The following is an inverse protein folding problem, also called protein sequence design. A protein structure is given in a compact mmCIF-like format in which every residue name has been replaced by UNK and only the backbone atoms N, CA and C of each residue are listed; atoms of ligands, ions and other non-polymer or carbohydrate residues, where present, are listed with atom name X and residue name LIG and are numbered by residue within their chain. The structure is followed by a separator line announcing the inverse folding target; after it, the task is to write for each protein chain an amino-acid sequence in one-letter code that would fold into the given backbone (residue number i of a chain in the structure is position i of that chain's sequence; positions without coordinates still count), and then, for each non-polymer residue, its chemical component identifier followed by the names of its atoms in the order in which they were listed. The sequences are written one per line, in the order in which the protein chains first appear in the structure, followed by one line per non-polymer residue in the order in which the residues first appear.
data_IF_423893094511
#
_entry.id   IF_423893094511
#
_cell.length_a   1.000
_cell.length_b   1.000
_cell.length_c   1.000
_cell.angle_alpha   90.00
_cell.angle_beta   90.00
_cell.angle_gamma   90.00
#
_symmetry.space_group_name_H-M   'P 1'
#
loop_
_entity.id
_entity.type
_entity.pdbx_description
1 polymer ?
#
# COMPACT_ATOMS: atom_id res chain seq x y z
N UNK A 1 -2.31 -19.41 -13.24
CA UNK A 1 -1.04 -19.35 -12.24
C UNK A 1 -1.44 -17.86 -11.30
N UNK A 2 -1.44 -16.56 -11.70
CA UNK A 2 -1.25 -15.69 -11.49
C UNK A 2 -2.83 -15.83 -10.93
N UNK A 3 -3.96 -16.04 -11.05
CA UNK A 3 -5.54 -15.84 -10.04
C UNK A 3 -5.55 -16.79 -8.86
N UNK A 4 -4.43 -17.68 -9.23
CA UNK A 4 -4.26 -17.92 -7.45
C UNK A 4 -4.00 -17.45 -6.86
N UNK A 5 -3.05 -16.88 -6.61
CA UNK A 5 -2.12 -15.74 -6.09
C UNK A 5 -3.46 -14.15 -5.79
N UNK A 6 -3.81 -14.18 -6.20
CA UNK A 6 -4.54 -12.94 -5.82
C UNK A 6 -5.71 -13.47 -5.06
N UNK A 7 -6.22 -14.72 -5.26
CA UNK A 7 -7.53 -15.04 -4.48
C UNK A 7 -7.46 -16.41 -3.70
N UNK A 8 -6.31 -16.81 -3.27
CA UNK A 8 -6.30 -17.99 -1.89
C UNK A 8 -5.11 -17.38 -0.80
N UNK A 9 -4.07 -16.26 -1.77
CA UNK A 9 -2.97 -16.49 -0.14
C UNK A 9 -3.09 -14.65 0.33
N UNK A 10 -3.78 -13.75 -0.11
CA UNK A 10 -3.85 -12.52 0.15
C UNK A 10 -4.80 -12.67 1.51
N UNK A 11 -5.59 -13.65 1.74
CA UNK A 11 -6.71 -13.22 3.19
C UNK A 11 -5.33 -13.73 4.39
N UNK A 12 -4.59 -15.02 4.11
CA UNK A 12 -3.76 -15.16 5.18
C UNK A 12 -2.38 -14.54 5.26
N UNK A 13 -1.88 -13.92 4.24
CA UNK A 13 -0.85 -12.53 4.41
C UNK A 13 -1.42 -11.33 5.32
N UNK A 14 -2.68 -10.90 5.28
CA UNK A 14 -3.36 -9.70 5.46
C UNK A 14 -3.65 -10.30 6.94
N UNK A 15 -4.13 -11.59 7.29
CA UNK A 15 -4.28 -11.98 8.83
C UNK A 15 -2.86 -11.88 9.84
N UNK A 16 -1.96 -12.09 9.35
CA UNK A 16 -0.51 -11.81 10.30
C UNK A 16 0.05 -10.26 10.58
N UNK A 17 -0.75 -9.70 9.92
CA UNK A 17 -0.49 -8.16 10.16
C UNK A 17 -1.60 -7.06 10.54
N UNK A 18 -2.59 -8.02 10.34
CA UNK A 18 -4.18 -7.22 11.10
C UNK A 18 -4.00 -6.55 12.71
N UNK A 19 -3.05 -6.94 13.49
CA UNK A 19 -2.63 -6.60 14.89
C UNK A 19 -2.01 -4.65 14.75
N UNK A 20 -1.73 -4.22 14.02
CA UNK A 20 -0.87 -2.97 14.18
C UNK A 20 -1.75 -1.51 13.54
N UNK A 21 -2.66 -1.42 13.20
CA UNK A 21 -3.33 -0.63 12.02
C UNK A 21 -4.46 -0.76 11.68
N UNK A 22 -5.51 -0.64 12.84
CA UNK A 22 -6.67 -0.72 12.49
C UNK A 22 -7.06 0.71 13.05
N UNK A 23 -7.05 1.47 12.03
CA UNK A 23 -6.97 3.13 12.23
C UNK A 23 -8.07 3.55 11.02
N UNK A 24 -9.45 4.30 11.75
CA UNK A 24 -10.34 4.81 11.83
C UNK A 24 -10.63 4.88 10.33
N UNK A 25 -11.97 4.17 10.70
CA UNK A 25 -12.90 3.31 9.76
C UNK A 25 -14.39 4.33 8.94
N UNK A 26 -14.02 5.98 9.13
CA UNK A 26 -14.59 6.52 8.75
C UNK A 26 -13.77 7.48 8.42
N UNK A 27 -14.11 8.27 7.09
CA UNK A 27 -13.97 9.60 6.61
C UNK A 27 -15.44 10.01 7.03
N UNK A 28 -15.60 10.69 8.18
CA UNK A 28 -16.61 12.07 8.62
C UNK A 28 -16.21 13.24 7.94
N UNK A 29 -16.86 13.52 7.21
CA UNK A 29 -16.93 15.14 6.97
C UNK A 29 -18.31 15.49 7.97
N UNK A 30 -17.27 16.06 8.87
CA UNK A 30 -18.59 17.08 9.37
C UNK A 30 -17.26 18.23 9.97
N UNK A 31 -17.83 19.70 9.43
CA UNK A 31 -17.30 21.20 9.32
C UNK A 31 -17.59 21.05 11.13
N UNK A 32 -16.91 21.02 12.08
CA UNK A 32 -16.82 21.74 13.70
C UNK A 32 -16.17 22.71 13.63
N UNK A 33 -16.40 24.04 14.28
CA UNK A 33 -15.35 24.71 14.25
C UNK A 33 -14.10 24.98 14.94
N UNK A 34 -13.00 25.29 14.77
CA UNK A 34 -11.73 25.82 14.60
C UNK A 34 -11.68 26.40 16.28
N UNK A 35 -11.01 25.70 17.38
CA UNK A 35 -10.46 26.14 18.68
C UNK A 35 -9.20 26.24 18.30
N UNK A 36 -8.35 27.13 18.21
CA UNK A 36 -6.85 26.93 18.04
C UNK A 36 -5.91 27.73 19.13
N UNK A 37 -5.57 27.02 20.15
CA UNK A 37 -4.70 27.96 20.72
C UNK A 37 -3.40 27.74 20.73
N UNK A 38 -2.93 26.67 20.16
CA UNK A 38 -1.47 26.71 19.12
C UNK A 38 -1.74 26.42 17.75
N UNK A 39 -0.62 27.14 16.81
CA UNK A 39 -1.17 26.39 15.54
C UNK A 39 -1.03 24.46 15.11
N UNK A 40 -1.63 24.37 14.50
CA UNK A 40 -1.00 22.63 14.65
C UNK A 40 -0.42 22.49 13.58
N UNK A 41 0.72 21.16 13.60
CA UNK A 41 1.51 20.96 12.85
C UNK A 41 1.47 21.14 11.12
N UNK A 42 2.37 21.96 10.20
CA UNK A 42 1.89 21.50 8.39
C UNK A 42 1.57 20.56 8.40
N UNK A 43 2.21 19.37 8.45
CA UNK A 43 1.35 17.76 8.36
C UNK A 43 -0.02 17.66 8.85
N UNK A 44 -0.31 17.49 9.69
CA UNK A 44 -1.50 17.63 10.47
C UNK A 44 -2.46 18.19 10.20
N UNK A 45 -2.29 19.61 9.27
CA UNK A 45 -3.39 20.64 8.40
C UNK A 45 -3.52 19.54 7.06
N UNK A 46 -2.23 19.61 6.40
CA UNK A 46 -2.20 18.62 5.36
C UNK A 46 -3.09 17.32 5.33
N UNK A 47 -3.37 16.38 6.17
CA UNK A 47 -4.28 15.37 6.52
C UNK A 47 -5.36 15.78 6.35
N UNK A 48 -5.51 16.87 7.20
CA UNK A 48 -6.82 17.20 7.15
C UNK A 48 -7.69 18.15 6.15
N UNK A 49 -6.89 18.74 5.52
CA UNK A 49 -7.61 19.61 4.32
C UNK A 49 -7.02 19.17 3.09
N UNK A 50 -6.29 18.83 2.52
CA UNK A 50 -5.85 17.90 1.37
C UNK A 50 -6.61 16.63 1.21
N UNK A 51 -6.06 15.63 2.23
CA UNK A 51 -6.66 13.75 2.33
C UNK A 51 -7.99 13.98 2.89
N UNK A 52 -8.32 15.03 3.55
CA UNK A 52 -10.02 15.09 3.94
C UNK A 52 -9.71 13.83 5.48
N UNK A 53 -8.69 13.89 5.81
CA UNK A 53 -8.60 13.04 7.19
C UNK A 53 -9.45 13.52 8.45
N UNK A 54 -9.91 13.12 9.12
CA UNK A 54 -10.46 13.96 10.76
C UNK A 54 -9.38 14.07 11.43
N UNK A 55 -9.79 14.87 12.39
CA UNK A 55 -8.46 15.50 13.31
C UNK A 55 -7.50 14.25 13.81
N UNK A 56 -8.31 13.34 14.69
CA UNK A 56 -7.68 12.15 15.18
C UNK A 56 -7.11 11.38 13.86
N UNK A 57 -7.55 11.11 13.22
CA UNK A 57 -6.85 10.55 12.06
C UNK A 57 -5.25 10.89 11.45
N UNK A 58 -5.18 12.75 11.53
CA UNK A 58 -4.43 13.46 11.34
C UNK A 58 -3.38 13.25 11.91
N UNK A 59 -3.69 13.45 13.19
CA UNK A 59 -2.94 13.65 14.45
C UNK A 59 -1.66 12.35 14.29
N UNK A 60 -2.83 10.81 14.35
CA UNK A 60 -2.31 10.24 14.52
C UNK A 60 -1.32 9.70 12.64
N UNK A 61 -1.80 10.26 12.01
CA UNK A 61 -0.70 9.87 10.42
C UNK A 61 0.11 10.25 11.08
N UNK A 62 0.63 11.87 11.73
CA UNK A 62 1.48 12.75 11.86
C UNK A 62 2.33 12.08 12.54
N UNK A 63 2.06 11.65 13.62
CA UNK A 63 2.64 10.34 14.87
C UNK A 63 3.47 8.83 13.68
N UNK A 64 2.88 9.04 12.84
CA UNK A 64 3.53 8.09 11.92
C UNK A 64 4.35 8.80 11.31
N UNK A 65 4.42 9.98 10.21
CA UNK A 65 4.75 10.62 9.11
C UNK A 65 5.34 11.91 9.64
N UNK A 66 6.29 12.63 9.10
CA UNK A 66 6.31 13.89 9.82
C UNK A 66 7.09 14.42 8.24
N UNK A 67 6.06 15.47 7.80
CA UNK A 67 6.81 16.37 6.63
C UNK A 67 6.70 18.46 7.12
N UNK A 68 7.38 18.81 6.16
CA UNK A 68 7.49 20.48 6.76
C UNK A 68 6.53 21.15 5.38
N UNK A 69 6.40 20.98 4.22
CA UNK A 69 6.18 21.12 3.26
C UNK A 69 5.03 20.07 2.09
N UNK A 70 4.49 20.15 0.95
CA UNK A 70 4.02 19.64 0.30
C UNK A 70 4.02 19.01 -0.99
N UNK A 71 5.70 19.52 -0.98
CA UNK A 71 5.94 18.97 -2.59
C UNK A 71 6.89 17.49 -2.45
N UNK A 72 6.76 17.04 -1.53
CA UNK A 72 6.81 15.49 -2.25
C UNK A 72 5.74 14.87 -1.68
N UNK A 73 3.85 14.92 -0.99
CA UNK A 73 3.61 14.63 -0.60
C UNK A 73 2.28 15.39 -1.93
N UNK A 74 2.67 15.83 -2.29
CA UNK A 74 1.89 16.01 -3.80
C UNK A 74 2.50 15.22 -4.89
N UNK A 75 3.74 15.61 -4.96
CA UNK A 75 4.49 14.97 -6.04
C UNK A 75 4.54 12.87 -5.97
N UNK A 76 4.02 12.36 -4.71
CA UNK A 76 3.43 10.77 -4.68
C UNK A 76 1.76 11.16 -4.98
N UNK A 77 1.23 11.79 -4.50
CA UNK A 77 -0.09 11.79 -4.87
C UNK A 77 -0.32 11.66 -6.22
N UNK A 78 0.28 12.84 -7.18
CA UNK A 78 0.34 12.71 -8.53
C UNK A 78 1.06 11.16 -9.75
N UNK A 79 2.18 10.96 -8.40
CA UNK A 79 2.53 9.77 -9.31
C UNK A 79 1.68 9.00 -9.49
N UNK A 80 0.91 8.32 -8.04
CA UNK A 80 -0.35 7.49 -8.00
C UNK A 80 -1.41 7.70 -8.99
N UNK A 81 -2.17 8.95 -9.20
CA UNK A 81 -3.07 9.46 -9.75
C UNK A 81 -2.61 8.82 -11.13
N UNK A 82 -1.02 8.96 -11.90
CA UNK A 82 -0.88 9.04 -13.24
C UNK A 82 -0.82 7.57 -13.90
N UNK A 83 -0.60 6.33 -12.31
CA UNK A 83 -0.57 4.91 -12.40
C UNK A 83 -1.87 4.37 -12.13
N UNK A 84 -3.12 5.52 -12.61
CA UNK A 84 -4.11 4.77 -12.19
C UNK A 84 -5.26 4.36 -10.86
N UNK A 85 -4.12 5.31 -10.12
CA UNK A 85 -4.75 4.79 -8.43
C UNK A 85 -6.23 5.75 -8.70
N UNK A 86 -7.21 5.86 -8.57
CA UNK A 86 -8.33 7.10 -7.79
C UNK A 86 -8.21 7.73 -6.64
N UNK A 87 -8.50 8.51 -6.45
CA UNK A 87 -8.37 9.46 -5.34
C UNK A 87 -8.70 8.22 -3.77
N UNK A 88 -9.93 7.49 -4.00
CA UNK A 88 -10.35 7.06 -3.16
C UNK A 88 -8.82 5.70 -2.81
N UNK A 89 -8.77 5.09 -3.57
CA UNK A 89 -7.68 3.92 -3.60
C UNK A 89 -6.62 4.79 -2.74
N UNK A 90 -6.15 6.28 -3.66
CA UNK A 90 -4.98 6.99 -2.68
C UNK A 90 -5.10 7.45 -1.41
N UNK A 91 -6.25 7.77 -0.98
CA UNK A 91 -6.41 8.37 0.71
C UNK A 91 -6.47 7.13 1.34
N UNK A 92 -7.04 5.87 1.32
CA UNK A 92 -7.48 4.78 1.92
C UNK A 92 -5.54 4.07 1.68
N UNK A 93 -4.95 4.21 1.03
CA UNK A 93 -3.77 3.51 0.73
C UNK A 93 -2.55 4.59 1.70
N UNK A 94 -3.04 6.00 1.33
CA UNK A 94 -2.46 7.06 2.77
C UNK A 94 -2.47 6.57 4.51
N UNK A 95 -4.19 6.67 4.67
CA UNK A 95 -4.40 6.11 5.84
C UNK A 95 -3.59 5.50 6.38
N UNK A 96 -3.61 4.04 5.96
CA UNK A 96 -2.75 2.70 5.77
C UNK A 96 -1.14 2.89 6.11
N UNK A 97 -0.51 3.70 5.02
CA UNK A 97 0.58 3.86 5.37
C UNK A 97 1.12 5.08 4.83
N UNK A 98 0.96 6.10 6.17
CA UNK A 98 1.66 7.35 5.92
C UNK A 98 2.98 7.83 5.13
N UNK A 99 3.76 7.01 5.92
CA UNK A 99 5.47 7.19 5.07
C UNK A 99 5.23 6.83 4.00
N UNK A 100 4.59 6.89 2.84
CA UNK A 100 4.15 6.63 1.38
C UNK A 100 5.48 8.25 0.92
N UNK A 101 4.04 8.91 1.70
CA UNK A 101 4.16 10.91 1.78
C UNK A 101 5.76 11.26 1.51
N UNK A 102 6.51 10.19 2.02
CA UNK A 102 7.99 10.68 2.13
C UNK A 102 8.99 9.91 1.07
N UNK A 103 8.21 9.28 0.32
CA UNK A 103 8.86 8.68 -0.62
C UNK A 103 9.32 9.38 -1.67
N UNK A 104 10.85 9.30 -2.50
CA UNK A 104 10.16 9.85 -3.94
C UNK A 104 9.93 8.85 -4.81
N UNK A 105 8.46 9.46 -5.66
CA UNK A 105 8.03 8.46 -6.36
C UNK A 105 9.03 6.86 -7.48
N UNK A 106 9.24 7.97 -7.87
CA UNK A 106 10.13 7.55 -9.19
C UNK A 106 11.47 6.27 -8.60
N UNK A 107 12.25 6.72 -7.47
CA UNK A 107 13.09 5.94 -6.71
C UNK A 107 12.70 4.84 -6.14
N UNK A 108 11.26 5.16 -5.62
CA UNK A 108 10.72 3.78 -4.60
C UNK A 108 9.57 3.06 -5.33
N UNK A 109 8.64 3.73 -5.78
CA UNK A 109 7.30 3.23 -6.04
C UNK A 109 7.48 2.70 -7.46
N UNK A 110 8.02 3.28 -8.36
CA UNK A 110 8.10 2.99 -10.00
C UNK A 110 8.72 1.83 -9.79
N UNK A 111 9.54 1.40 -9.50
CA UNK A 111 10.18 0.07 -9.47
C UNK A 111 9.68 -0.86 -9.24
N UNK A 112 8.56 -0.94 -7.75
CA UNK A 112 7.59 -1.79 -7.85
C UNK A 112 6.93 -1.97 -8.33
N UNK A 113 6.06 -0.63 -9.14
CA UNK A 113 5.21 -1.03 -10.17
C UNK A 113 5.48 -2.02 -11.57
N UNK A 114 6.74 -1.71 -12.20
CA UNK A 114 7.65 -2.25 -13.16
C UNK A 114 7.71 -3.41 -12.81
N UNK A 115 8.34 -4.12 -11.15
CA UNK A 115 8.43 -5.37 -11.66
C UNK A 115 7.01 -5.95 -11.21
N UNK A 116 6.09 -5.79 -10.99
CA UNK A 116 4.91 -5.99 -10.78
C UNK A 116 4.34 -6.55 -12.12
N UNK A 117 4.71 -5.51 -12.96
CA UNK A 117 4.00 -6.01 -14.62
C UNK A 117 5.14 -6.92 -15.04
N UNK A 118 6.12 -6.57 -14.59
CA UNK A 118 6.98 -8.04 -15.41
C UNK A 118 6.85 -8.72 -14.86
N UNK A 119 5.67 -9.09 -14.21
CA UNK A 119 5.30 -10.78 -13.73
C UNK A 119 3.90 -11.15 -14.39
N UNK A 120 3.71 -9.85 -15.47
CA UNK A 120 2.62 -9.91 -16.54
C UNK A 120 1.37 -9.45 -15.78
N UNK A 121 1.37 -8.85 -14.42
CA UNK A 121 -0.10 -8.67 -14.07
C UNK A 121 -0.35 -7.38 -14.49
N UNK A 122 -2.01 -7.13 -14.42
CA UNK A 122 -2.70 -5.96 -15.28
C UNK A 122 -2.30 -5.16 -14.51
N UNK A 123 -2.88 -3.73 -14.85
CA UNK A 123 -2.42 -2.13 -13.98
C UNK A 123 -3.28 -2.27 -13.51
N UNK A 124 -4.79 -2.45 -13.43
CA UNK A 124 -6.32 -2.17 -12.64
C UNK A 124 -5.49 -3.39 -11.15
N UNK A 125 -5.41 -4.63 -11.90
CA UNK A 125 -4.69 -5.90 -10.57
C UNK A 125 -3.47 -5.39 -9.68
N UNK A 126 -2.57 -4.66 -10.43
CA UNK A 126 -1.89 -3.65 -9.25
C UNK A 126 -2.21 -2.79 -8.64
N UNK A 127 -3.10 -1.89 -9.13
CA UNK A 127 -4.04 -1.08 -8.24
C UNK A 127 -4.43 -1.25 -7.49
N UNK A 128 -5.41 -2.70 -7.25
CA UNK A 128 -5.57 -3.28 -6.28
C UNK A 128 -4.66 -3.49 -5.67
N UNK A 129 -3.62 -4.35 -5.43
CA UNK A 129 -2.72 -5.14 -5.24
C UNK A 129 -2.24 -4.22 -4.18
N UNK A 130 -2.12 -3.24 -4.60
CA UNK A 130 -1.14 -2.02 -3.91
C UNK A 130 -2.04 -1.12 -2.78
N UNK A 131 -3.19 -0.60 -3.07
CA UNK A 131 -4.36 -0.37 -2.72
C UNK A 131 -4.53 -0.93 -1.38
N UNK A 132 -4.49 -2.37 -0.98
CA UNK A 132 -5.00 -3.26 -0.37
C UNK A 132 -3.39 -3.90 0.38
N UNK A 133 -2.36 -3.49 -0.59
CA UNK A 133 -1.08 -4.28 0.55
C UNK A 133 -0.24 -3.54 0.86
N UNK A 134 -0.51 -1.75 0.97
CA UNK A 134 0.43 -0.55 1.01
C UNK A 134 2.09 -0.92 1.60
N UNK A 135 1.80 -1.88 2.98
CA UNK A 135 2.63 -2.09 3.53
C UNK A 135 4.23 -3.21 2.51
N UNK A 136 3.97 -3.51 1.53
CA UNK A 136 4.70 -4.05 0.26
C UNK A 136 5.80 -2.83 -0.02
N UNK A 137 5.07 -1.49 -0.30
CA UNK A 137 5.60 -0.21 -0.64
C UNK A 137 6.49 0.24 0.17
N UNK A 138 6.69 -0.04 1.58
CA UNK A 138 7.68 0.59 2.23
C UNK A 138 9.00 -0.68 2.15
N UNK A 139 8.96 -2.09 1.55
CA UNK A 139 9.82 -2.78 1.73
C UNK A 139 11.19 -2.65 0.89
N UNK A 140 12.15 -2.58 0.53
CA UNK A 140 13.08 -3.28 -0.36
C UNK A 140 13.07 -4.08 -1.49
N UNK A 141 12.80 -3.26 -2.49
CA UNK A 141 12.22 -4.19 -4.10
C UNK A 141 13.27 -5.55 -4.12
N UNK A 142 14.60 -4.95 -4.06
CA UNK A 142 15.83 -5.85 -4.25
C UNK A 142 15.89 -6.68 -3.24
N UNK A 143 15.70 -6.52 -2.15
CA UNK A 143 16.37 -6.98 -0.63
C UNK A 143 15.01 -7.79 0.18
N UNK A 144 13.47 -7.83 -0.40
CA UNK A 144 12.67 -8.31 0.55
C UNK A 144 11.67 -8.80 -0.62
N UNK A 145 11.44 -8.04 -1.36
CA UNK A 145 10.41 -8.50 -2.47
C UNK A 145 10.52 -9.66 -3.57
N UNK A 146 11.83 -9.35 -4.13
CA UNK A 146 12.25 -10.25 -5.35
C UNK A 146 12.50 -11.57 -4.69
N UNK A 147 13.11 -11.78 -3.64
CA UNK A 147 13.25 -12.74 -3.11
C UNK A 147 12.18 -13.88 -2.32
N UNK A 148 11.17 -13.13 -1.84
CA UNK A 148 10.00 -13.14 -1.60
C UNK A 148 9.02 -14.21 -2.38
N UNK A 149 8.88 -13.25 -3.36
CA UNK A 149 8.31 -13.76 -4.65
C UNK A 149 9.14 -14.50 -5.19
N UNK A 150 9.87 -14.78 -5.88
CA UNK A 150 10.85 -16.38 -6.47
C UNK A 150 10.50 -17.20 -4.86
N UNK A 151 10.91 -17.06 -3.39
CA UNK A 151 10.74 -18.20 -3.22
C UNK A 151 8.83 -18.84 -3.49
N UNK A 152 8.28 -18.02 -3.32
CA UNK A 152 6.77 -18.16 -3.45
C UNK A 152 6.89 -18.91 -4.94
N UNK A 153 7.05 -18.66 -5.72
CA UNK A 153 7.06 -19.59 -7.04
C UNK A 153 7.58 -20.59 -7.53
N UNK A 154 9.23 -20.70 -6.33
CA UNK A 154 9.70 -22.02 -6.81
C UNK A 154 8.38 -23.20 -6.33
N UNK A 155 8.30 -22.84 -4.66
CA UNK A 155 7.59 -23.73 -3.99
C UNK A 155 5.91 -24.16 -4.43
N UNK A 156 5.44 -23.14 -5.40
CA UNK A 156 4.19 -23.32 -6.55
C UNK A 156 4.95 -24.34 -7.04
N UNK A 157 5.97 -24.22 -8.19
CA UNK A 157 6.12 -24.87 -9.43
C UNK A 157 6.93 -26.49 -8.63
N UNK A 158 7.48 -26.13 -7.35
CA UNK A 158 8.00 -28.02 -6.79
C UNK A 158 5.90 -28.76 -6.71
N UNK A 159 5.11 -27.79 -6.12
CA UNK A 159 3.90 -28.69 -5.98
C UNK A 159 3.34 -28.91 -7.32
N UNK A 160 3.46 -28.36 -8.08
CA UNK A 160 3.24 -29.00 -9.56
C UNK A 160 3.93 -30.33 -10.42
N UNK A 161 4.89 -30.14 -9.81
CA UNK A 161 5.59 -31.21 -9.80
C UNK A 161 5.43 -32.23 -9.58
N UNK A 162 5.06 -32.28 -8.46
CA UNK A 162 4.73 -33.42 -7.23
C UNK A 162 3.55 -34.27 -8.37
N UNK A 163 2.28 -33.33 -9.02
CA UNK A 163 1.17 -34.12 -8.92
C UNK A 163 1.36 -35.35 -10.22
N UNK A 164 2.56 -35.60 -10.83
CA UNK A 164 3.21 -36.18 -11.48
C UNK A 164 3.09 -37.83 -11.09
N UNK A 165 3.15 -37.65 -9.88
CA UNK A 165 4.11 -38.86 -9.18
C UNK A 165 3.29 -40.27 -8.89
N UNK A 166 1.82 -39.98 -9.22
CA UNK A 166 0.69 -41.19 -8.68
C UNK A 166 0.17 -42.13 -10.25
N UNK A 167 1.07 -42.22 -11.31
CA UNK A 167 0.43 -43.23 -12.81
C UNK A 167 2.14 -44.10 -12.45
N UNK A 168 2.20 -45.15 -11.69
CA UNK A 168 3.16 -46.20 -11.53
C UNK A 168 3.54 -47.06 -11.06
N UNK A 169 1.82 -47.47 -10.29
CA UNK A 169 1.50 -48.78 -9.37
C UNK A 169 0.37 -49.07 -9.58
N UNK A 170 -0.13 -50.48 -10.22
CA UNK A 170 -0.99 -51.04 -10.07
C UNK A 170 -1.75 -50.98 -11.85
#
# INVERSE_FOLDING_TARGET
MLKIICRRNFASVSKLHLLQFHFCSSVSTSSSGYDSGNGDPFAVTYFSERLGFSRDCAIKAYGLVKFRSSSNPDSVLAFLEEHGFSDTHIKRLIQRVPQLLTLKPQDNLLPKIEFLRSLGISGDDIVKIIAVAGFFMRRSLENRIIPNFVYVKDMLEIREGCSRCNKAVS
#
